data_IF_403427823439
#
_entry.id   IF_403427823439
#
_cell.length_a   1.000
_cell.length_b   1.000
_cell.length_c   1.000
_cell.angle_alpha   90.00
_cell.angle_beta   90.00
_cell.angle_gamma   90.00
#
_symmetry.space_group_name_H-M   'P 1'
#
loop_
_entity.id
_entity.type
_entity.pdbx_description
1 polymer ?
#
# COMPACT_ATOMS: atom_id res chain seq x y z
N UNK A 1 11.42 11.95 -2.16
CA UNK A 1 11.40 12.86 -2.49
C UNK A 1 12.16 13.78 -1.85
N UNK A 2 13.06 15.02 -2.67
CA UNK A 2 13.94 15.93 -1.90
C UNK A 2 13.29 16.93 -1.41
N UNK A 3 13.94 17.02 0.03
CA UNK A 3 13.27 18.54 0.91
C UNK A 3 14.43 19.39 0.26
N UNK A 4 13.99 20.50 0.30
CA UNK A 4 14.48 21.59 -0.07
C UNK A 4 14.85 22.33 1.51
N UNK A 5 14.01 22.63 2.43
CA UNK A 5 13.75 23.28 3.09
C UNK A 5 12.49 23.41 3.98
N UNK A 6 12.38 24.75 5.15
CA UNK A 6 11.49 25.32 5.42
C UNK A 6 11.46 26.45 5.48
N UNK A 7 10.01 27.17 5.09
CA UNK A 7 9.87 28.50 5.49
C UNK A 7 8.30 28.89 6.47
N UNK A 8 7.91 30.34 5.99
CA UNK A 8 7.35 30.68 6.97
C UNK A 8 6.01 31.32 6.20
N UNK A 9 5.32 30.98 6.48
CA UNK A 9 4.15 32.11 5.86
C UNK A 9 3.82 33.44 6.65
N UNK A 10 4.22 34.32 6.29
CA UNK A 10 3.99 35.41 6.44
C UNK A 10 2.75 35.96 7.27
N UNK A 11 1.48 35.73 6.70
CA UNK A 11 0.47 35.83 7.04
C UNK A 11 0.10 35.00 8.83
N UNK A 12 0.15 33.83 8.47
CA UNK A 12 -0.43 32.75 9.32
C UNK A 12 0.41 32.30 10.40
N UNK A 13 2.16 32.85 10.36
CA UNK A 13 2.87 32.57 11.09
C UNK A 13 3.36 30.78 10.83
N UNK A 14 2.48 29.87 9.70
CA UNK A 14 2.68 28.63 9.88
C UNK A 14 4.08 28.28 9.33
N UNK A 15 4.62 26.81 9.96
CA UNK A 15 5.69 26.55 9.23
C UNK A 15 5.30 25.68 7.81
N UNK A 16 5.91 26.05 6.71
CA UNK A 16 5.97 25.47 5.37
C UNK A 16 6.72 24.56 5.04
N UNK A 17 6.87 23.28 4.41
CA UNK A 17 7.29 22.75 4.10
C UNK A 17 7.75 22.76 2.71
N UNK A 18 9.00 23.03 1.75
CA UNK A 18 9.09 23.02 0.10
C UNK A 18 9.98 21.88 0.38
N UNK A 19 9.55 21.09 -1.02
CA UNK A 19 9.64 19.87 -1.21
C UNK A 19 9.78 19.95 -2.65
N UNK A 20 10.55 18.79 -3.25
CA UNK A 20 10.05 18.70 -4.75
C UNK A 20 8.81 18.48 -5.38
N UNK A 21 8.40 19.10 -6.19
CA UNK A 21 7.29 19.01 -6.77
C UNK A 21 7.08 17.66 -7.84
N UNK A 22 6.52 16.41 -7.80
CA UNK A 22 5.83 15.59 -8.21
C UNK A 22 4.57 15.75 -9.37
N UNK A 23 4.93 16.16 -10.10
CA UNK A 23 3.95 16.67 -11.61
C UNK A 23 2.68 15.60 -11.78
N UNK A 24 3.16 14.24 -11.24
CA UNK A 24 1.92 12.98 -11.59
C UNK A 24 0.92 12.77 -10.75
N UNK A 25 1.27 13.63 -9.65
CA UNK A 25 0.05 13.35 -8.68
C UNK A 25 0.58 11.48 -7.72
N UNK A 26 -0.53 11.65 -7.05
CA UNK A 26 -0.18 10.06 -6.08
C UNK A 26 0.11 9.45 -6.95
N UNK A 27 0.11 7.74 -6.75
CA UNK A 27 0.04 6.59 -7.26
C UNK A 27 -1.57 6.00 -7.42
N UNK A 28 -2.54 6.35 -6.96
CA UNK A 28 -3.76 6.07 -7.04
C UNK A 28 -4.62 6.88 -8.19
N UNK A 29 -4.39 8.14 -7.69
CA UNK A 29 -4.83 8.97 -9.14
C UNK A 29 -3.84 9.11 -10.58
N UNK A 30 -2.18 8.43 -10.05
CA UNK A 30 -1.99 8.14 -11.73
C UNK A 30 -2.41 6.93 -11.94
N UNK A 31 -2.80 6.21 -11.40
CA UNK A 31 -3.36 4.85 -11.44
C UNK A 31 -4.40 4.68 -12.49
N UNK A 32 -5.52 5.45 -11.99
CA UNK A 32 -6.87 5.92 -12.37
C UNK A 32 -6.59 6.26 -13.90
N UNK A 33 -6.02 7.48 -14.23
CA UNK A 33 -5.48 7.59 -15.74
C UNK A 33 -4.64 6.63 -16.43
N UNK A 34 -3.71 5.69 -16.12
CA UNK A 34 -3.18 5.24 -16.72
C UNK A 34 -3.19 3.58 -16.93
N UNK A 35 -4.64 2.98 -16.40
CA UNK A 35 -4.67 1.83 -15.95
C UNK A 35 -4.44 0.98 -16.78
N UNK A 36 -5.45 1.29 -18.26
CA UNK A 36 -5.38 0.79 -19.49
C UNK A 36 -3.87 0.29 -20.55
N UNK A 37 -3.25 1.17 -19.72
CA UNK A 37 -1.60 1.72 -19.95
C UNK A 37 -0.93 0.67 -19.95
N UNK A 38 -0.80 0.17 -18.85
CA UNK A 38 0.27 -0.32 -17.78
C UNK A 38 -0.12 -1.76 -18.11
N UNK A 39 0.57 -2.40 -18.43
CA UNK A 39 1.10 -4.20 -18.56
C UNK A 39 1.67 -4.53 -17.78
N UNK A 40 1.19 -6.09 -17.20
CA UNK A 40 1.69 -6.97 -16.52
C UNK A 40 3.22 -6.93 -16.58
N UNK A 41 3.11 -7.44 -17.73
CA UNK A 41 5.01 -7.83 -18.53
C UNK A 41 6.01 -6.84 -18.42
N UNK A 42 5.46 -5.64 -17.78
CA UNK A 42 6.65 -4.66 -18.04
C UNK A 42 6.11 -3.25 -16.67
N UNK A 43 5.03 -2.41 -17.13
CA UNK A 43 4.87 -1.23 -16.09
C UNK A 43 4.54 -1.58 -14.98
N UNK A 44 3.81 -2.49 -14.63
CA UNK A 44 3.06 -2.44 -13.00
C UNK A 44 4.52 -3.34 -12.34
N UNK A 45 5.43 -3.83 -12.95
CA UNK A 45 6.63 -4.56 -12.13
C UNK A 45 7.54 -3.37 -11.53
N UNK A 46 7.89 -2.52 -12.81
CA UNK A 46 8.79 -1.12 -12.87
C UNK A 46 8.65 -0.45 -11.97
N UNK A 47 6.96 -0.06 -11.57
CA UNK A 47 6.32 0.64 -10.63
C UNK A 47 6.25 -0.09 -9.12
N UNK A 48 6.00 -1.12 -9.23
CA UNK A 48 6.37 -1.95 -7.85
C UNK A 48 7.70 -1.92 -7.55
N UNK A 49 8.78 -2.59 -8.08
CA UNK A 49 10.32 -2.06 -8.13
C UNK A 49 10.83 -1.12 -7.34
N UNK A 50 10.24 0.06 -8.07
CA UNK A 50 10.43 1.25 -7.42
C UNK A 50 10.10 1.66 -5.96
N UNK A 51 8.51 1.29 -5.89
CA UNK A 51 8.17 1.79 -4.66
C UNK A 51 9.30 0.74 -3.71
N UNK A 52 9.12 -0.44 -3.90
CA UNK A 52 9.99 -1.62 -2.65
C UNK A 52 11.56 -1.31 -2.75
N UNK A 53 11.91 -0.38 -4.06
CA UNK A 53 13.48 0.38 -3.27
C UNK A 53 13.39 1.49 -2.58
N UNK A 54 12.33 2.67 -2.83
CA UNK A 54 12.10 3.45 -1.86
C UNK A 54 11.60 2.66 -0.06
N UNK A 55 11.12 1.95 -0.44
CA UNK A 55 10.66 1.10 1.09
C UNK A 55 11.67 0.21 1.83
N UNK A 56 12.67 -0.32 1.21
CA UNK A 56 13.92 -0.77 1.18
C UNK A 56 14.78 0.38 2.11
N UNK A 57 14.80 1.26 1.57
CA UNK A 57 15.60 2.59 2.01
C UNK A 57 15.51 2.81 3.46
N UNK A 58 14.33 3.21 3.36
CA UNK A 58 13.54 3.91 4.84
C UNK A 58 14.02 2.72 5.70
N UNK A 59 13.61 1.17 5.55
CA UNK A 59 13.56 -0.14 6.29
C UNK A 59 15.46 -0.12 6.91
N UNK A 60 16.70 0.34 5.93
CA UNK A 60 17.91 -0.15 5.89
C UNK A 60 18.36 1.03 7.01
N UNK A 61 17.85 2.51 6.82
CA UNK A 61 18.03 3.62 7.87
C UNK A 61 17.33 3.24 9.37
N UNK A 62 17.10 1.89 9.34
CA UNK A 62 16.45 1.55 10.98
C UNK A 62 14.85 2.61 10.78
N UNK A 63 14.33 2.74 10.00
CA UNK A 63 12.45 3.40 10.24
C UNK A 63 11.46 2.85 9.66
N UNK A 64 10.66 3.00 10.13
CA UNK A 64 9.31 2.48 9.77
C UNK A 64 8.74 3.60 9.24
N UNK A 65 7.79 3.59 7.92
CA UNK A 65 6.67 4.48 7.59
C UNK A 65 5.66 4.70 8.11
N UNK A 66 4.59 3.57 8.53
CA UNK A 66 3.58 3.34 9.45
C UNK A 66 2.46 4.24 8.86
N UNK A 67 2.53 4.96 7.60
CA UNK A 67 1.31 5.53 6.80
C UNK A 67 1.82 5.01 5.40
N UNK A 68 1.90 3.59 5.22
CA UNK A 68 2.59 3.38 3.66
C UNK A 68 0.96 3.04 2.98
N UNK A 69 0.82 4.22 1.91
CA UNK A 69 -0.16 3.51 0.99
C UNK A 69 0.11 4.24 -0.03
N UNK A 70 -0.96 3.99 -1.54
CA UNK A 70 -0.75 4.49 -2.55
C UNK A 70 -0.78 6.16 -2.65
N UNK A 71 -1.78 6.92 -1.48
CA UNK A 71 -1.87 8.27 -1.86
C UNK A 71 -0.66 8.92 -1.20
N UNK A 72 0.18 8.10 -0.40
CA UNK A 72 1.87 8.94 -0.33
C UNK A 72 2.97 8.13 -1.37
N UNK A 73 2.66 7.91 -2.28
CA UNK A 73 3.49 7.43 -3.54
C UNK A 73 2.97 8.33 -4.89
N UNK A 74 4.51 8.98 -4.90
CA UNK A 74 4.21 9.98 -5.53
C UNK A 74 4.77 10.10 -7.08
N UNK A 75 4.01 10.29 -8.12
CA UNK A 75 4.83 10.28 -9.13
C UNK A 75 5.59 11.90 -9.48
N UNK A 76 6.83 11.64 -10.22
CA UNK A 76 7.67 12.70 -11.12
C UNK A 76 7.84 12.07 -12.38
N UNK A 77 7.10 13.23 -12.82
CA UNK A 77 6.95 13.16 -14.85
C UNK A 77 7.93 13.77 -15.46
N UNK A 78 8.70 14.55 -15.05
CA UNK A 78 9.86 15.78 -15.08
C UNK A 78 11.17 14.68 -16.15
N UNK A 79 11.40 14.86 -16.82
CA UNK A 79 12.63 14.82 -17.61
C UNK A 79 12.88 13.36 -17.85
N UNK A 80 11.89 12.22 -17.90
CA UNK A 80 11.93 11.32 -18.20
C UNK A 80 12.64 10.12 -17.45
N UNK A 81 12.95 10.72 -16.33
CA UNK A 81 13.65 9.64 -15.07
C UNK A 81 12.98 8.06 -15.34
N UNK A 82 14.22 7.64 -15.74
CA UNK A 82 13.99 6.44 -14.70
C UNK A 82 13.35 5.60 -13.88
N UNK A 83 13.49 6.50 -12.70
CA UNK A 83 12.86 6.09 -11.25
C UNK A 83 11.91 7.42 -11.23
N UNK A 84 10.58 6.95 -11.29
CA UNK A 84 9.65 8.12 -11.82
C UNK A 84 8.39 7.59 -10.22
N UNK A 85 8.60 6.75 -9.82
CA UNK A 85 7.84 6.67 -8.43
C UNK A 85 8.57 7.20 -7.00
N UNK A 86 8.33 8.02 -6.11
CA UNK A 86 8.86 8.40 -4.68
C UNK A 86 8.10 8.17 -3.40
N UNK A 87 8.40 7.59 -2.59
CA UNK A 87 7.75 7.57 -1.30
C UNK A 87 7.60 8.97 -0.83
N UNK A 88 6.49 9.67 -0.40
CA UNK A 88 6.14 10.91 0.11
C UNK A 88 5.45 10.71 1.61
N UNK A 89 5.42 12.08 2.43
CA UNK A 89 4.68 11.85 3.51
C UNK A 89 5.28 11.16 4.75
N UNK A 90 6.53 11.37 5.20
CA UNK A 90 7.42 11.33 6.27
C UNK A 90 7.09 11.45 7.88
N UNK A 91 5.55 11.81 7.80
CA UNK A 91 5.04 13.09 8.82
C UNK A 91 4.60 12.22 10.07
N UNK A 92 4.86 10.84 9.94
CA UNK A 92 4.40 9.33 10.75
C UNK A 92 5.59 8.91 10.91
N UNK A 93 6.81 9.05 10.04
CA UNK A 93 7.58 7.90 10.05
C UNK A 93 8.58 8.23 11.53
N UNK A 94 9.01 6.86 11.99
CA UNK A 94 9.60 6.72 13.28
C UNK A 94 10.49 6.15 13.25
N UNK A 95 11.87 5.81 14.11
CA UNK A 95 12.79 4.77 14.26
C UNK A 95 12.11 3.63 14.87
N UNK A 96 12.63 2.30 14.28
CA UNK A 96 12.13 0.92 14.34
C UNK A 96 12.28 0.81 15.88
N UNK A 97 13.08 1.36 16.96
CA UNK A 97 13.22 0.75 18.48
C UNK A 97 12.29 1.92 19.53
N UNK A 98 11.63 2.62 18.79
CA UNK A 98 10.54 3.51 19.58
C UNK A 98 9.41 3.22 20.05
N UNK A 99 9.52 2.94 20.95
CA UNK A 99 8.55 2.94 21.88
C UNK A 99 7.34 3.62 22.69
N UNK A 100 7.40 4.79 21.71
CA UNK A 100 6.43 5.98 22.20
C UNK A 100 4.75 5.61 22.08
N UNK A 101 4.01 6.17 23.13
CA UNK A 101 2.78 5.37 22.87
C UNK A 101 1.90 6.86 22.39
N UNK A 102 2.26 6.89 20.85
CA UNK A 102 1.28 8.15 20.13
C UNK A 102 0.43 7.41 19.59
N UNK A 103 -0.37 8.62 19.35
CA UNK A 103 -1.90 8.42 18.81
C UNK A 103 -1.73 7.35 17.48
N UNK A 104 -2.23 6.11 16.77
CA UNK A 104 -2.19 5.89 15.84
C UNK A 104 -3.17 6.08 14.90
N UNK A 105 -2.17 6.36 13.57
CA UNK A 105 -2.51 6.96 12.39
C UNK A 105 -2.67 5.91 11.70
N UNK A 106 -3.70 6.26 10.76
CA UNK A 106 -4.05 5.04 9.55
C UNK A 106 -4.82 5.20 8.69
N UNK A 107 -4.86 4.54 7.15
CA UNK A 107 -6.16 4.47 6.19
C UNK A 107 -6.19 2.17 6.86
N UNK A 108 -7.22 2.08 7.26
CA UNK A 108 -7.82 1.02 7.84
C UNK A 108 -7.53 -0.20 6.46
N UNK A 109 -8.10 0.09 5.10
CA UNK A 109 -7.29 -1.22 4.46
C UNK A 109 -6.19 -1.67 4.53
N UNK A 110 -5.07 -0.67 4.48
CA UNK A 110 -3.48 -0.87 4.60
C UNK A 110 -3.11 -0.95 6.04
N UNK A 111 -3.58 -1.18 7.04
CA UNK A 111 -3.67 -0.92 8.54
C UNK A 111 -3.53 -3.29 8.80
N UNK A 112 -2.34 -3.23 9.03
CA UNK A 112 -1.66 -4.42 9.12
C UNK A 112 -2.29 -4.88 10.35
N UNK A 113 -3.14 -6.19 10.40
CA UNK A 113 -3.92 -6.78 11.36
C UNK A 113 -3.32 -6.45 13.05
N UNK A 114 -1.97 -6.60 13.28
CA UNK A 114 -1.31 -6.72 14.49
C UNK A 114 -1.44 -5.17 15.33
N UNK A 115 -1.84 -4.52 14.17
CA UNK A 115 -1.66 -2.97 14.68
C UNK A 115 -2.97 -2.65 15.51
N UNK A 116 -4.07 -3.29 15.28
CA UNK A 116 -5.27 -3.51 15.61
C UNK A 116 -5.38 -3.98 17.36
N UNK A 117 -4.34 -5.18 17.09
CA UNK A 117 -4.53 -6.25 18.27
C UNK A 117 -3.24 -5.29 19.15
N UNK A 118 -2.11 -5.17 19.01
CA UNK A 118 -1.21 -4.91 19.82
C UNK A 118 -0.75 -3.58 19.79
N UNK A 119 -0.96 -2.29 18.67
CA UNK A 119 -0.51 -0.69 18.74
C UNK A 119 1.23 -0.79 18.63
N UNK A 120 1.22 -2.10 17.83
CA UNK A 120 3.05 -1.62 17.39
C UNK A 120 3.21 -2.03 16.32
N UNK A 121 3.80 -0.58 15.90
CA UNK A 121 4.28 -0.70 14.28
C UNK A 121 5.91 -1.42 14.11
N UNK A 122 6.09 -2.13 12.89
CA UNK A 122 6.95 -2.66 12.26
C UNK A 122 7.43 -2.52 10.87
N UNK A 123 8.68 -3.16 10.72
CA UNK A 123 8.74 -2.59 9.46
C UNK A 123 7.81 -3.60 8.35
N UNK A 124 7.32 -5.49 9.06
CA UNK A 124 6.58 -5.85 8.59
C UNK A 124 5.27 -5.86 8.72
N UNK A 125 5.06 -4.58 9.22
CA UNK A 125 3.49 -3.92 9.07
C UNK A 125 3.61 -3.04 7.89
N UNK A 126 4.57 -2.37 7.38
CA UNK A 126 4.85 -1.79 5.90
C UNK A 126 5.05 -2.73 4.93
N UNK A 127 5.46 -4.33 4.89
CA UNK A 127 5.28 -4.70 4.11
C UNK A 127 3.86 -5.42 3.90
N UNK A 128 3.03 -5.25 4.86
CA UNK A 128 1.74 -5.75 4.38
C UNK A 128 1.21 -4.38 3.87
N UNK A 129 1.00 -3.24 3.75
CA UNK A 129 1.40 -2.21 3.41
C UNK A 129 1.17 -2.98 1.59
N UNK A 130 2.55 -2.88 1.79
CA UNK A 130 3.46 -3.14 0.15
C UNK A 130 2.08 -4.23 -0.25
N UNK A 131 1.76 -5.36 0.39
CA UNK A 131 0.80 -6.09 -0.58
C UNK A 131 -0.56 -5.46 -0.98
N UNK A 132 -0.82 -4.50 0.07
CA UNK A 132 -2.37 -3.99 -0.46
C UNK A 132 -1.95 -2.93 -1.58
N UNK A 133 -0.75 -2.49 -1.71
CA UNK A 133 -0.18 -1.74 -2.83
C UNK A 133 -0.16 -2.83 -4.23
N UNK A 134 0.60 -3.91 -4.29
CA UNK A 134 0.59 -4.47 -5.05
C UNK A 134 -0.65 -5.25 -5.32
N UNK A 135 -1.95 -5.70 -4.75
CA UNK A 135 -3.54 -5.74 -5.38
C UNK A 135 -3.85 -4.46 -5.72
N UNK A 136 -3.58 -3.28 -5.68
CA UNK A 136 -4.19 -2.10 -5.82
C UNK A 136 -3.91 -2.04 -7.47
N UNK A 137 -2.09 -2.57 -8.19
CA UNK A 137 -2.00 -2.17 -8.72
C UNK A 137 -3.14 -3.71 -9.88
N UNK A 138 -3.32 -4.61 -9.32
CA UNK A 138 -4.13 -5.64 -10.40
C UNK A 138 -5.40 -5.01 -11.33
N UNK A 139 -6.30 -4.29 -9.84
CA UNK A 139 -7.14 -3.69 -10.41
C UNK A 139 -7.66 -2.48 -10.67
N UNK A 140 -6.69 -1.27 -10.39
CA UNK A 140 -6.52 -0.21 -10.05
C UNK A 140 -7.47 0.50 -9.48
N UNK A 141 -8.20 -0.24 -8.16
CA UNK A 141 -8.74 0.27 -7.22
C UNK A 141 -8.34 0.15 -5.65
N UNK A 142 -8.47 1.29 -4.92
CA UNK A 142 -8.15 0.67 -3.58
C UNK A 142 -8.95 -0.81 -3.12
N UNK A 143 -8.17 -1.11 -2.14
CA UNK A 143 -8.70 -2.32 -1.26
C UNK A 143 -9.85 -1.93 -0.61
N UNK A 144 -10.69 -3.11 -0.69
CA UNK A 144 -11.94 -2.58 0.12
C UNK A 144 -12.78 -1.56 -0.03
N UNK A 145 -12.71 -0.72 -1.03
CA UNK A 145 -13.39 0.29 -2.02
C UNK A 145 -14.90 0.00 -1.96
N UNK A 146 -15.65 -0.84 -2.14
CA UNK A 146 -17.29 -1.17 -1.72
C UNK A 146 -17.44 -1.78 -0.33
N UNK A 147 -16.82 -1.10 0.73
CA UNK A 147 -17.59 -1.45 1.52
C UNK A 147 -17.37 -0.43 2.91
N UNK A 148 -18.27 -0.18 4.19
CA UNK A 148 -18.14 0.73 4.82
C UNK A 148 -16.30 0.84 5.76
N UNK A 149 -15.68 1.85 6.01
CA UNK A 149 -14.55 1.81 6.42
C UNK A 149 -14.41 1.65 7.77
N UNK A 150 -15.98 0.80 8.55
CA UNK A 150 -15.88 0.84 10.34
C UNK A 150 -15.08 -0.26 11.00
N UNK A 151 -15.50 -0.24 12.15
CA UNK A 151 -15.33 -1.70 13.31
C UNK A 151 -15.34 -3.05 12.47
N UNK A 152 -16.92 -2.91 11.68
CA UNK A 152 -16.88 -4.49 11.11
C UNK A 152 -15.61 -5.16 9.97
N UNK A 153 -15.38 -3.75 9.25
CA UNK A 153 -14.28 -4.36 8.46
C UNK A 153 -12.63 -4.49 9.30
N UNK A 154 -12.72 -3.59 10.17
CA UNK A 154 -11.57 -4.32 11.04
C UNK A 154 -11.77 -5.61 11.79
N UNK A 155 -12.75 -5.69 12.05
CA UNK A 155 -12.93 -7.56 12.45
C UNK A 155 -12.78 -8.45 11.53
N UNK A 156 -13.45 -8.47 10.35
CA UNK A 156 -13.30 -8.83 9.06
C UNK A 156 -11.99 -8.79 8.95
N UNK A 157 -11.21 -7.85 8.54
CA UNK A 157 -9.64 -7.90 8.59
C UNK A 157 -8.50 -9.17 9.30
N UNK A 158 -9.21 -8.77 10.68
CA UNK A 158 -8.47 -9.91 12.13
C UNK A 158 -8.79 -10.95 11.70
N UNK A 159 -9.93 -11.12 11.55
CA UNK A 159 -10.21 -12.89 10.79
C UNK A 159 -10.21 -13.36 9.47
N UNK A 160 -9.16 -12.40 8.43
CA UNK A 160 -8.18 -12.88 7.70
C UNK A 160 -8.95 -12.69 6.56
N UNK A 161 -9.63 -11.68 6.14
CA UNK A 161 -10.48 -11.35 5.15
C UNK A 161 -9.30 -10.32 4.21
N UNK A 162 -9.19 -10.79 2.98
CA UNK A 162 -8.32 -9.88 1.76
C UNK A 162 -9.29 -9.51 0.72
N UNK A 163 -8.97 -9.08 -0.28
CA UNK A 163 -9.49 -8.05 -1.32
C UNK A 163 -9.59 -9.19 -2.30
N UNK A 164 -10.60 -9.45 -3.08
CA UNK A 164 -10.36 -10.14 -3.74
C UNK A 164 -9.40 -10.75 -5.41
N UNK A 165 -8.71 -11.65 -5.72
CA UNK A 165 -7.53 -11.56 -6.47
C UNK A 165 -8.29 -11.80 -7.97
N UNK A 166 -8.01 -10.53 -8.84
CA UNK A 166 -8.38 -10.70 -10.10
C UNK A 166 -8.17 -12.29 -10.94
N UNK A 167 -8.43 -12.92 -11.80
CA UNK A 167 -8.11 -14.02 -12.77
C UNK A 167 -6.71 -14.02 -13.46
N UNK A 168 -6.79 -11.98 -13.82
CA UNK A 168 -5.71 -12.02 -15.10
C UNK A 168 -4.47 -11.63 -13.93
N UNK A 169 -4.06 -12.41 -12.48
CA UNK A 169 -2.99 -12.06 -11.53
C UNK A 169 -2.06 -13.68 -11.68
N UNK A 170 -0.88 -12.98 -12.25
CA UNK A 170 0.03 -14.12 -12.72
C UNK A 170 0.02 -15.16 -11.27
N UNK A 171 -0.30 -16.10 -11.29
CA UNK A 171 0.34 -16.89 -9.89
C UNK A 171 1.84 -16.36 -9.19
N UNK A 172 2.47 -16.73 -9.49
CA UNK A 172 4.40 -16.11 -8.94
C UNK A 172 3.92 -14.92 -8.24
N UNK A 173 3.21 -13.59 -8.88
CA UNK A 173 2.43 -12.43 -8.41
C UNK A 173 1.79 -12.25 -7.05
N UNK A 174 0.42 -13.20 -7.30
CA UNK A 174 -0.50 -13.43 -6.07
C UNK A 174 0.17 -14.36 -5.15
N UNK A 175 0.96 -15.45 -5.21
CA UNK A 175 1.98 -15.85 -4.23
C UNK A 175 2.98 -14.82 -2.97
N UNK A 176 3.64 -14.12 -4.33
CA UNK A 176 4.28 -12.99 -3.17
C UNK A 176 3.53 -11.38 -2.55
N UNK A 177 2.32 -11.71 -3.82
CA UNK A 177 1.19 -10.45 -2.69
C UNK A 177 0.60 -11.40 -1.41
N UNK A 178 0.26 -12.42 -1.55
CA UNK A 178 0.08 -13.15 -0.29
C UNK A 178 0.61 -13.07 0.79
N UNK A 179 1.93 -13.19 0.73
CA UNK A 179 2.87 -13.42 1.80
C UNK A 179 3.35 -11.64 2.30
N UNK A 180 3.16 -10.84 1.57
CA UNK A 180 3.12 -9.66 2.29
C UNK A 180 2.30 -9.20 3.04
N UNK A 181 0.44 -9.79 2.64
CA UNK A 181 -0.40 -9.11 3.17
C UNK A 181 -0.92 -10.62 4.20
N UNK A 182 0.48 -11.11 4.91
CA UNK A 182 0.14 -12.71 5.68
C UNK A 182 -0.51 -11.69 7.36
N UNK A 183 -1.61 -12.65 7.67
CA UNK A 183 -2.04 -11.99 9.19
C UNK A 183 -0.70 -12.15 10.26
N UNK A 184 0.39 -13.31 9.94
CA UNK A 184 1.22 -13.52 10.58
C UNK A 184 2.58 -12.23 10.32
N UNK A 185 2.90 -11.37 10.82
CA UNK A 185 4.09 -10.75 10.31
C UNK A 185 5.32 -11.38 10.12
N UNK A 186 5.31 -12.15 11.37
CA UNK A 186 7.23 -13.31 11.09
C UNK A 186 6.74 -14.03 9.49
N UNK A 187 5.91 -14.33 8.94
CA UNK A 187 5.45 -15.11 7.46
C UNK A 187 5.78 -14.07 6.46
N UNK A 188 5.94 -12.70 6.76
CA UNK A 188 5.81 -11.58 5.88
C UNK A 188 7.62 -11.52 4.92
N UNK A 189 8.06 -11.24 3.91
CA UNK A 189 8.85 -11.27 3.69
C UNK A 189 9.65 -10.00 3.98
N UNK A 190 10.73 -9.93 4.16
CA UNK A 190 11.79 -8.36 4.28
C UNK A 190 11.74 -7.61 3.25
N UNK A 191 11.30 -6.44 2.32
CA UNK A 191 11.12 -5.65 1.75
C UNK A 191 12.44 -5.43 1.09
N UNK A 192 13.41 -6.25 1.12
CA UNK A 192 14.93 -6.24 0.45
C UNK A 192 14.36 -7.82 -0.13
N UNK A 193 13.76 -8.90 0.19
CA UNK A 193 13.01 -9.81 -0.18
C UNK A 193 12.62 -9.73 -1.38
N UNK A 194 11.06 -8.87 -1.14
CA UNK A 194 10.02 -8.31 -2.14
C UNK A 194 10.55 -7.50 -3.55
N UNK A 195 12.01 -6.48 -3.37
CA UNK A 195 12.12 -5.65 -4.23
C UNK A 195 13.32 -6.56 -4.88
N UNK A 196 14.29 -7.81 -4.70
CA UNK A 196 14.63 -8.33 -5.08
C UNK A 196 13.64 -9.40 -6.16
N UNK A 197 12.78 -9.65 -5.52
CA UNK A 197 12.25 -10.39 -6.90
C UNK A 197 11.43 -9.67 -7.51
N UNK A 198 10.91 -8.75 -7.34
CA UNK A 198 10.49 -7.71 -8.36
C UNK A 198 11.65 -7.13 -9.42
N UNK A 199 12.70 -6.96 -8.72
CA UNK A 199 13.62 -6.68 -10.00
C UNK A 199 14.31 -8.14 -11.15
N UNK A 200 14.32 -8.93 -10.31
CA UNK A 200 14.61 -10.29 -11.38
C UNK A 200 13.52 -10.42 -11.89
N UNK A 201 12.09 -10.35 -12.03
CA UNK A 201 10.96 -10.03 -13.08
C UNK A 201 10.81 -9.38 -13.75
N UNK A 202 11.51 -7.78 -13.78
CA UNK A 202 11.34 -6.77 -14.19
C UNK A 202 12.55 -6.72 -15.12
N UNK A 203 14.22 -7.09 -14.48
CA UNK A 203 15.11 -6.93 -15.23
C UNK A 203 15.45 -8.12 -16.59
N UNK A 204 15.53 -9.46 -15.43
CA UNK A 204 15.86 -10.19 -16.45
C UNK A 204 14.52 -11.10 -16.84
N UNK A 205 13.01 -10.55 -16.96
CA UNK A 205 12.14 -11.59 -17.93
C UNK A 205 11.89 -12.94 -17.09
N UNK A 206 12.47 -13.00 -15.63
CA UNK A 206 11.89 -14.35 -15.40
C UNK A 206 10.61 -14.49 -15.11
N UNK A 207 10.12 -15.93 -14.92
CA UNK A 207 8.40 -15.73 -15.47
C UNK A 207 7.75 -14.87 -16.18
N UNK A 208 8.63 -14.54 -17.59
CA UNK A 208 7.63 -13.85 -18.59
C UNK A 208 6.47 -14.32 -19.05
N UNK A 209 6.50 -15.40 -19.56
CA UNK A 209 5.40 -16.68 -19.79
C UNK A 209 4.03 -16.17 -18.85
N UNK A 210 4.27 -16.74 -17.64
CA UNK A 210 3.02 -16.26 -16.47
C UNK A 210 2.15 -14.77 -16.73
N UNK A 211 3.51 -13.94 -16.90
CA UNK A 211 3.02 -12.70 -16.65
C UNK A 211 2.06 -12.34 -18.33
N UNK A 212 3.13 -12.86 -19.59
CA UNK A 212 2.21 -12.78 -20.89
C UNK A 212 0.60 -13.28 -21.10
N UNK A 213 0.67 -14.35 -20.08
CA UNK A 213 -0.57 -14.70 -20.28
C UNK A 213 -1.73 -14.37 -19.33
N UNK A 214 -1.25 -13.49 -18.26
CA UNK A 214 -1.89 -12.58 -17.58
C UNK A 214 -2.47 -11.53 -18.26
N UNK A 215 -1.46 -10.88 -19.01
CA UNK A 215 -1.63 -9.54 -19.74
C UNK A 215 -2.60 -9.91 -20.94
N UNK A 216 -2.83 -11.09 -21.39
CA UNK A 216 -3.80 -11.57 -22.38
C UNK A 216 -5.14 -11.37 -21.60
N UNK A 217 -5.41 -11.99 -20.59
CA UNK A 217 -6.65 -12.24 -19.72
C UNK A 217 -6.89 -11.02 -18.97
N UNK A 218 -5.97 -10.12 -18.67
CA UNK A 218 -6.21 -8.88 -17.99
C UNK A 218 -6.92 -7.91 -19.57
N UNK A 219 -6.49 -8.12 -20.91
CA UNK A 219 -7.13 -7.29 -21.77
C UNK A 219 -8.44 -7.84 -22.20
N UNK A 220 -8.74 -9.38 -22.22
CA UNK A 220 -10.09 -9.71 -22.32
C UNK A 220 -10.99 -9.41 -21.51
N UNK A 221 -10.82 -9.35 -19.88
CA UNK A 221 -11.77 -8.94 -18.46
C UNK A 221 -11.73 -7.86 -19.14
N UNK A 222 -10.71 -7.05 -19.53
CA UNK A 222 -11.06 -5.48 -19.97
C UNK A 222 -12.11 -4.99 -20.78
N UNK A 223 -12.10 -5.79 -21.94
CA UNK A 223 -13.01 -5.79 -22.99
C UNK A 223 -14.41 -6.35 -22.63
N UNK A 224 -14.46 -7.36 -21.82
CA UNK A 224 -15.75 -7.81 -21.29
C UNK A 224 -16.05 -6.74 -20.10
N UNK A 225 -15.26 -5.64 -19.83
CA UNK A 225 -15.89 -4.80 -18.46
C UNK A 225 -15.98 -5.05 -17.53
N UNK A 226 -15.01 -6.17 -17.24
CA UNK A 226 -15.04 -6.92 -15.92
C UNK A 226 -13.98 -6.67 -15.37
N UNK A 227 -12.88 -5.34 -15.27
CA UNK A 227 -11.49 -5.20 -14.98
C UNK A 227 -11.27 -4.15 -15.43
N UNK A 228 -11.17 -3.13 -14.11
CA UNK A 228 -10.91 -1.48 -14.16
C UNK A 228 -11.50 -0.60 -13.56
N UNK A 229 -10.91 0.25 -13.00
CA UNK A 229 -11.14 1.09 -11.70
C UNK A 229 -12.51 1.15 -12.59
N UNK A 230 -12.94 1.66 -13.81
CA UNK A 230 -14.22 2.23 -14.28
C UNK A 230 -15.41 1.25 -14.29
N UNK A 231 -15.27 0.14 -13.92
CA UNK A 231 -16.04 -1.21 -13.66
C UNK A 231 -16.10 -1.58 -12.52
N UNK A 232 -15.61 -0.92 -11.13
CA UNK A 232 -15.83 -1.52 -9.86
C UNK A 232 -16.86 -0.77 -8.64
N UNK A 233 -17.37 -0.21 -10.07
CA UNK A 233 -18.44 0.27 -8.84
C UNK A 233 -17.76 1.50 -8.18
N UNK A 234 -18.64 2.63 -7.83
CA UNK A 234 -18.44 3.46 -7.05
C UNK A 234 -18.48 3.46 -5.78
N UNK A 235 -17.10 4.03 -5.29
CA UNK A 235 -16.68 3.44 -3.72
C UNK A 235 -17.89 3.48 -2.73
N UNK A 236 -17.70 3.34 -1.55
CA UNK A 236 -18.74 2.98 -0.54
C UNK A 236 -18.72 4.80 -0.24
N UNK A 237 -20.24 5.43 0.21
CA UNK A 237 -19.99 6.56 0.67
C UNK A 237 -19.04 6.75 1.67
N UNK A 238 -18.81 5.73 2.72
CA UNK A 238 -18.31 5.81 3.78
C UNK A 238 -16.48 5.22 3.83
N UNK A 239 -16.48 5.14 2.67
CA UNK A 239 -14.96 4.22 2.53
C UNK A 239 -14.14 5.70 2.56
N UNK A 240 -13.13 5.16 3.28
CA UNK A 240 -12.37 6.51 3.66
C UNK A 240 -10.60 6.37 3.80
N UNK A 241 -10.20 7.14 2.68
CA UNK A 241 -8.88 6.84 2.33
C UNK A 241 -7.57 7.86 2.84
N UNK A 242 -7.87 8.63 3.55
CA UNK A 242 -7.65 9.93 4.27
C UNK A 242 -7.02 8.95 5.49
N UNK A 243 -5.45 9.35 5.85
CA UNK A 243 -4.64 8.72 6.91
C UNK A 243 -5.69 9.97 8.60
N UNK A 244 -6.22 8.75 9.53
CA UNK A 244 -7.11 9.24 10.92
C UNK A 244 -6.84 8.41 11.69
N UNK A 245 -7.44 9.36 13.38
CA UNK A 245 -7.09 8.32 14.76
C UNK A 245 -7.81 7.27 14.49
N UNK A 246 -7.13 5.74 14.79
CA UNK A 246 -7.47 4.67 15.05
C UNK A 246 -7.89 4.46 16.74
N UNK A 247 -7.18 5.11 17.60
CA UNK A 247 -7.35 4.57 19.11
C UNK A 247 -8.83 4.36 19.29
N UNK A 248 -10.16 4.71 18.37
CA UNK A 248 -11.41 3.97 18.83
C UNK A 248 -11.48 2.99 18.51
N UNK A 249 -10.88 1.87 17.23
CA UNK A 249 -10.95 0.87 16.79
C UNK A 249 -10.08 -0.14 17.80
N UNK A 250 -9.04 -0.12 17.92
CA UNK A 250 -8.13 -0.25 18.56
C UNK A 250 -8.71 -1.07 20.45
N UNK A 251 -9.36 0.48 20.84
CA UNK A 251 -9.90 0.02 22.34
C UNK A 251 -10.93 -1.20 21.74
N UNK A 252 -11.91 -0.78 20.95
CA UNK A 252 -13.20 -2.13 20.56
C UNK A 252 -12.05 -3.47 20.43
N UNK A 253 -11.17 -3.35 19.86
CA UNK A 253 -10.64 -4.53 19.11
C UNK A 253 -10.14 -5.50 20.60
N UNK A 254 -9.67 -4.47 21.65
CA UNK A 254 -8.79 -4.94 23.03
C UNK A 254 -9.99 -5.22 23.78
N UNK A 255 -11.28 -4.74 23.96
CA UNK A 255 -12.19 -5.05 24.87
C UNK A 255 -12.90 -6.58 24.65
N UNK A 256 -12.68 -6.85 23.11
CA UNK A 256 -13.52 -8.13 22.70
C UNK A 256 -12.60 -9.31 22.71
N UNK A 257 -11.19 -9.20 22.96
CA UNK A 257 -10.38 -9.88 23.43
C UNK A 257 -10.14 -10.49 24.83
N UNK A 258 -10.59 -9.65 25.80
CA UNK A 258 -10.88 -9.71 27.08
C UNK A 258 -12.17 -10.78 27.56
N UNK A 259 -12.98 -10.52 26.58
CA UNK A 259 -14.50 -11.72 26.84
C UNK A 259 -14.39 -12.67 26.44
N UNK A 260 -13.44 -12.91 25.62
CA UNK A 260 -12.98 -14.69 25.03
C UNK A 260 -12.50 -15.10 25.82
N UNK A 261 -11.85 -14.24 26.92
CA UNK A 261 -10.87 -15.30 27.67
C UNK A 261 -10.99 -15.26 29.04
N UNK A 262 -12.46 -14.98 29.56
CA UNK A 262 -13.26 -15.33 30.75
C UNK A 262 -14.26 -15.95 30.58
N UNK A 263 -14.24 -16.99 29.03
CA UNK A 263 -15.13 -18.47 29.27
C UNK A 263 -14.14 -20.00 29.88
N UNK A 264 -13.26 -20.06 29.98
CA UNK A 264 -12.40 -21.45 30.46
C UNK A 264 -12.04 -20.98 32.06
#
# INVERSE_FOLDING_TARGET
MRTYGFTRDPEFDDYILVMQYASGGDLHNWIQQNFTKITWNKRKLAILWQISEGLETIHNADYIHRDFHSGNILFDLSNNKKHQCQIGDLGLTQPANNTSNNEIYGVIPYIAPEIFKKSSFSKESDVYCMGMIMWELTTGCKPFSNVDHDINLVYRILDGERPEITEDTPECFANLMKRCWDSDPEKRPSITEVRKTLSIWYHTNRNIEPFNQAEIKRKELMNLKKLGPEFSGKPHPSAIYTSRPLSSFISKCSSNSNSSKSMY
#
